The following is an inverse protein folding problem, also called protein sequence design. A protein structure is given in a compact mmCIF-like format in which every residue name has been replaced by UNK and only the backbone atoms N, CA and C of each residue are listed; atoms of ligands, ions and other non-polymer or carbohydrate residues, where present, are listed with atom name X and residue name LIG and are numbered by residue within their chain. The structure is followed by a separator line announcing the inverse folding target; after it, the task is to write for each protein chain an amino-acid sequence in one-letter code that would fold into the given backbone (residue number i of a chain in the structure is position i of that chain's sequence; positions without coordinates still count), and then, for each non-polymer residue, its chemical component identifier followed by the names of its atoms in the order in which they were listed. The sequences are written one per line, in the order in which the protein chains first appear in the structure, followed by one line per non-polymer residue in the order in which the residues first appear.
data_IF_436684688461
#
_entry.id   IF_436684688461
#
_cell.length_a   1.000
_cell.length_b   1.000
_cell.length_c   1.000
_cell.angle_alpha   90.00
_cell.angle_beta   90.00
_cell.angle_gamma   90.00
#
_symmetry.space_group_name_H-M   'P 1'
#
loop_
_entity.id
_entity.type
_entity.pdbx_description
1 polymer ?
#
# COMPACT_ATOMS: atom_id res chain seq x y z
N UNK A 1 26.12 -13.43 18.36
CA UNK A 1 24.55 -13.35 19.05
C UNK A 1 24.25 -13.67 20.10
N UNK A 2 23.57 -13.06 20.85
CA UNK A 2 22.87 -13.80 21.75
C UNK A 2 21.72 -14.31 21.29
N UNK A 3 21.50 -15.30 21.58
CA UNK A 3 20.05 -16.44 21.06
C UNK A 3 19.29 -16.53 21.53
N UNK A 4 18.80 -15.90 22.69
CA UNK A 4 17.66 -15.56 23.46
C UNK A 4 16.97 -14.18 23.06
N UNK A 5 17.65 -13.27 22.62
CA UNK A 5 17.11 -11.42 22.60
C UNK A 5 17.03 -11.62 20.79
N UNK A 6 15.89 -10.80 20.15
CA UNK A 6 15.64 -10.88 18.85
C UNK A 6 16.21 -9.28 18.64
N UNK A 7 17.04 -9.63 17.44
CA UNK A 7 17.66 -8.82 16.29
C UNK A 7 16.62 -7.57 15.35
N UNK A 8 17.06 -6.37 15.96
CA UNK A 8 15.77 -5.60 15.24
C UNK A 8 16.59 -4.62 14.42
N UNK A 9 17.92 -5.03 14.31
CA UNK A 9 19.02 -3.99 13.73
C UNK A 9 18.75 -4.23 12.10
N UNK A 10 18.44 -2.99 11.27
CA UNK A 10 18.10 -3.32 9.91
C UNK A 10 18.94 -3.51 9.23
N UNK A 11 20.44 -3.07 9.64
CA UNK A 11 22.05 -3.20 9.31
C UNK A 11 22.01 -4.63 8.87
N UNK A 12 21.25 -5.51 9.58
CA UNK A 12 21.69 -7.06 9.53
C UNK A 12 20.53 -7.69 8.69
N UNK A 13 20.04 -7.04 7.72
CA UNK A 13 19.20 -7.44 6.04
C UNK A 13 20.34 -7.20 5.39
N UNK A 14 19.66 -8.13 4.31
CA UNK A 14 20.50 -7.94 2.30
C UNK A 14 20.06 -6.48 2.10
N UNK A 15 21.53 -5.90 1.48
CA UNK A 15 21.47 -4.40 0.93
C UNK A 15 19.82 -4.27 0.14
N UNK A 16 19.14 -5.16 -0.32
CA UNK A 16 17.97 -4.87 -1.07
C UNK A 16 16.75 -5.02 0.05
N UNK A 17 17.10 -6.04 0.97
CA UNK A 17 16.22 -6.07 2.03
C UNK A 17 15.91 -4.80 3.00
N UNK A 18 17.29 -3.98 2.96
CA UNK A 18 17.43 -2.77 3.83
C UNK A 18 16.39 -1.75 2.77
N UNK A 19 16.86 -1.71 2.19
CA UNK A 19 16.08 -0.44 0.94
C UNK A 19 14.82 -1.02 1.03
N UNK A 20 13.69 -2.42 0.55
CA UNK A 20 12.23 -2.90 0.38
C UNK A 20 11.77 -2.66 2.32
N UNK A 21 12.84 -2.61 3.43
CA UNK A 21 11.93 -2.71 4.72
C UNK A 21 12.11 -1.33 4.59
N UNK A 22 12.82 0.29 4.68
CA UNK A 22 13.01 1.10 4.70
C UNK A 22 11.71 1.71 3.84
N UNK A 23 11.23 1.22 2.86
CA UNK A 23 10.45 1.70 1.72
C UNK A 23 9.24 1.64 2.42
N UNK A 24 9.09 0.18 3.07
CA UNK A 24 7.65 -0.30 3.67
C UNK A 24 7.43 0.47 4.44
N UNK A 25 8.84 0.60 5.25
CA UNK A 25 8.63 1.28 6.65
C UNK A 25 7.67 3.15 6.55
N UNK A 26 8.63 3.68 5.50
CA UNK A 26 8.11 5.09 5.11
C UNK A 26 6.69 5.21 4.40
N UNK A 27 6.13 4.31 3.72
CA UNK A 27 4.71 3.85 3.26
C UNK A 27 3.53 3.67 4.11
N UNK A 28 4.14 2.63 5.21
CA UNK A 28 3.51 2.54 6.40
C UNK A 28 3.00 3.76 7.04
N UNK A 29 4.12 4.97 7.41
CA UNK A 29 4.22 5.91 8.03
C UNK A 29 3.39 7.05 7.40
N UNK A 30 3.06 7.14 6.12
CA UNK A 30 2.47 8.14 5.42
C UNK A 30 0.98 7.78 5.30
N UNK A 31 0.47 6.26 5.34
CA UNK A 31 -1.14 6.11 5.83
C UNK A 31 -0.96 5.73 7.01
N UNK A 32 -0.58 6.25 8.08
CA UNK A 32 -1.14 6.60 9.70
C UNK A 32 -0.51 5.11 10.42
N UNK A 33 0.25 4.27 9.69
CA UNK A 33 0.29 2.65 10.56
C UNK A 33 1.79 2.95 11.05
N UNK A 34 1.92 2.90 12.36
CA UNK A 34 2.54 3.06 13.48
C UNK A 34 3.08 1.74 13.70
N UNK A 35 4.20 1.15 12.40
CA UNK A 35 5.38 -0.49 12.66
C UNK A 35 6.21 0.24 13.70
N UNK A 36 6.57 -0.87 14.08
CA UNK A 36 7.95 -1.53 15.05
C UNK A 36 8.20 -2.54 14.44
N UNK A 37 9.92 -2.84 13.75
CA UNK A 37 10.45 -4.05 14.10
C UNK A 37 10.96 -5.05 15.10
N UNK A 38 10.29 -6.01 15.14
CA UNK A 38 10.36 -7.03 15.79
C UNK A 38 11.46 -7.71 15.96
N UNK A 39 11.66 -8.28 14.44
CA UNK A 39 12.97 -9.16 14.84
C UNK A 39 13.33 -8.58 13.06
N UNK A 40 14.58 -8.81 12.74
CA UNK A 40 15.37 -8.61 11.38
C UNK A 40 15.93 -10.45 10.63
N UNK A 41 17.59 -10.04 11.65
CA UNK A 41 18.06 -11.62 10.89
C UNK A 41 18.12 -12.29 12.23
N UNK A 42 18.01 -13.57 12.22
CA UNK A 42 17.69 -14.73 13.19
C UNK A 42 18.82 -15.96 12.74
N UNK A 43 19.45 -15.92 13.78
CA UNK A 43 20.87 -17.23 12.93
C UNK A 43 20.21 -18.82 13.36
N UNK A 44 20.93 -18.98 12.75
CA UNK A 44 20.31 -20.65 12.67
C UNK A 44 20.59 -21.24 14.13
N UNK A 45 21.45 -21.05 14.83
CA UNK A 45 21.73 -21.44 16.75
C UNK A 45 20.54 -20.31 17.12
N UNK A 46 19.59 -19.09 16.87
CA UNK A 46 19.11 -19.25 17.31
C UNK A 46 17.45 -19.06 17.04
N UNK A 47 17.43 -19.88 15.48
CA UNK A 47 16.05 -20.89 15.37
C UNK A 47 15.87 -22.09 15.58
N UNK A 48 17.54 -23.09 16.44
CA UNK A 48 17.08 -23.62 16.95
C UNK A 48 16.65 -23.91 17.76
N UNK A 49 17.63 -22.89 19.04
CA UNK A 49 16.76 -22.62 20.19
C UNK A 49 15.25 -21.80 20.27
N UNK A 50 14.91 -21.71 19.26
CA UNK A 50 13.37 -21.36 19.06
C UNK A 50 12.44 -22.52 18.97
N UNK A 51 13.18 -23.49 18.25
CA UNK A 51 12.33 -24.54 17.67
C UNK A 51 12.38 -25.70 18.87
N UNK A 52 13.11 -25.32 19.86
CA UNK A 52 13.68 -26.58 20.82
C UNK A 52 12.63 -26.00 22.06
N UNK A 53 11.95 -24.94 21.89
CA UNK A 53 10.52 -24.29 22.92
C UNK A 53 9.43 -25.25 22.52
N UNK A 54 8.95 -25.69 23.48
CA UNK A 54 7.61 -26.42 23.94
C UNK A 54 7.88 -27.64 23.16
N UNK A 55 9.18 -28.10 23.28
CA UNK A 55 9.52 -29.24 22.34
C UNK A 55 10.41 -29.93 23.62
N UNK A 56 11.49 -29.86 23.56
CA UNK A 56 13.00 -30.66 24.61
C UNK A 56 12.91 -29.31 25.29
N UNK A 57 12.62 -28.03 25.50
CA UNK A 57 12.91 -27.19 26.35
C UNK A 57 11.48 -26.55 26.40
N UNK A 58 10.97 -26.01 28.21
CA UNK A 58 9.70 -25.59 28.45
C UNK A 58 9.03 -24.47 27.68
N UNK A 59 8.11 -23.75 27.91
CA UNK A 59 7.51 -22.86 27.26
C UNK A 59 6.51 -23.42 25.98
N UNK A 60 5.83 -22.03 25.54
CA UNK A 60 4.82 -22.54 24.11
C UNK A 60 5.76 -23.07 23.26
N UNK A 61 5.43 -23.79 22.19
CA UNK A 61 6.33 -23.63 21.18
C UNK A 61 5.93 -22.35 20.32
N UNK A 62 6.71 -21.62 19.48
CA UNK A 62 6.76 -20.30 19.15
C UNK A 62 7.01 -20.25 17.39
N UNK A 63 7.51 -21.15 16.90
CA UNK A 63 7.78 -21.58 15.76
C UNK A 63 7.80 -23.31 15.20
N UNK A 64 7.50 -23.19 13.96
CA UNK A 64 6.99 -25.14 13.49
C UNK A 64 8.29 -25.17 12.70
N UNK A 65 9.40 -24.20 12.51
CA UNK A 65 10.25 -24.80 11.25
C UNK A 65 11.69 -24.92 12.13
N UNK A 66 12.33 -25.50 11.41
CA UNK A 66 13.96 -24.98 11.98
C UNK A 66 14.68 -24.56 10.71
N UNK A 67 14.15 -24.23 9.63
CA UNK A 67 14.86 -23.41 8.63
C UNK A 67 14.17 -22.30 8.25
N UNK A 68 14.42 -21.43 9.44
CA UNK A 68 13.86 -19.88 9.20
C UNK A 68 13.90 -19.00 7.89
N UNK A 69 13.59 -18.06 6.90
CA UNK A 69 13.69 -17.27 6.11
C UNK A 69 14.23 -16.31 6.57
N UNK A 70 14.32 -15.39 8.06
CA UNK A 70 15.63 -14.41 8.86
C UNK A 70 16.65 -15.08 8.27
N UNK A 71 17.46 -15.83 8.29
CA UNK A 71 18.12 -16.31 8.35
C UNK A 71 19.24 -16.23 6.88
N UNK A 72 18.73 -15.89 5.99
CA UNK A 72 18.54 -15.43 4.80
C UNK A 72 19.05 -13.92 4.51
N UNK A 73 18.72 -13.26 5.64
CA UNK A 73 18.71 -11.94 5.66
C UNK A 73 17.52 -10.95 4.94
N UNK A 74 16.60 -11.52 4.06
CA UNK A 74 15.78 -11.38 3.47
C UNK A 74 13.99 -11.26 4.11
N UNK A 75 14.17 -11.36 5.13
CA UNK A 75 12.85 -10.99 6.11
C UNK A 75 13.01 -10.62 7.35
N UNK A 76 12.03 -9.75 7.41
CA UNK A 76 11.45 -9.05 8.65
C UNK A 76 10.35 -9.64 9.47
N UNK A 77 10.13 -8.92 10.87
CA UNK A 77 8.94 -8.85 11.42
C UNK A 77 8.35 -7.81 12.17
N UNK A 78 7.53 -7.88 12.22
CA UNK A 78 6.85 -6.21 12.42
C UNK A 78 5.33 -6.33 13.36
N UNK A 79 5.57 -5.57 14.30
CA UNK A 79 4.06 -5.20 15.29
C UNK A 79 3.88 -3.95 15.17
N UNK A 80 2.76 -3.47 15.84
CA UNK A 80 1.92 -2.53 15.81
C UNK A 80 2.65 -1.26 17.13
N UNK A 81 3.00 -0.14 17.18
CA UNK A 81 3.49 0.34 18.16
C UNK A 81 3.09 0.83 18.87
N UNK A 82 2.69 0.09 19.68
CA UNK A 82 1.78 0.70 20.76
C UNK A 82 1.49 -0.33 22.08
N UNK A 83 2.18 -0.11 23.12
CA UNK A 83 2.50 -1.13 24.30
C UNK A 83 0.81 -1.84 24.88
N UNK A 84 1.03 -3.21 24.67
CA UNK A 84 0.17 -4.00 24.75
C UNK A 84 -0.90 -4.46 23.79
N UNK A 85 -0.69 -3.90 22.70
CA UNK A 85 -1.49 -3.97 21.58
C UNK A 85 -0.86 -4.94 20.42
N UNK A 86 0.65 -4.75 20.32
CA UNK A 86 1.51 -5.09 19.88
C UNK A 86 1.01 -6.36 18.60
N UNK A 87 0.36 -7.04 18.66
CA UNK A 87 0.01 -7.94 18.03
C UNK A 87 -1.61 -8.51 17.73
N UNK A 88 -2.17 -7.47 18.40
CA UNK A 88 -3.98 -7.15 18.78
C UNK A 88 -5.38 -6.88 17.64
N UNK A 89 -4.17 -6.13 16.92
CA UNK A 89 -5.28 -5.58 15.88
C UNK A 89 -4.56 -6.54 14.30
N UNK A 90 -5.96 -7.27 14.03
CA UNK A 90 -5.08 -8.05 12.54
C UNK A 90 -5.88 -6.80 11.11
N UNK A 91 -6.46 -5.90 12.01
CA UNK A 91 -6.83 -4.74 10.50
C UNK A 91 -5.57 -3.85 9.91
N UNK A 92 -5.03 -3.80 11.58
CA UNK A 92 -3.33 -3.28 11.24
C UNK A 92 -2.65 -3.88 10.39
N UNK A 93 -2.43 -5.21 10.30
CA UNK A 93 -1.63 -6.42 9.79
C UNK A 93 -1.69 -6.01 8.34
N UNK A 94 -3.47 -6.69 8.16
CA UNK A 94 -3.81 -6.10 6.66
C UNK A 94 -3.52 -5.11 5.72
N UNK A 95 -3.62 -4.34 6.36
CA UNK A 95 -3.46 -2.72 6.13
C UNK A 95 -2.12 -2.36 5.45
N UNK A 96 -0.94 -3.13 6.77
CA UNK A 96 1.04 -3.31 6.33
C UNK A 96 0.99 -4.10 4.85
N UNK A 97 -0.15 -5.39 5.36
CA UNK A 97 -0.13 -6.31 4.07
C UNK A 97 0.03 -5.52 2.75
N UNK A 98 -1.24 -5.04 2.60
CA UNK A 98 -1.57 -3.78 1.30
C UNK A 98 -0.51 -3.06 0.45
N UNK A 99 0.16 -2.40 1.62
CA UNK A 99 1.51 -1.46 1.37
C UNK A 99 2.57 -2.48 1.03
N UNK A 100 2.62 -3.64 1.53
CA UNK A 100 3.46 -4.48 1.30
C UNK A 100 3.62 -5.36 -0.31
N UNK A 101 2.28 -5.51 -0.42
CA UNK A 101 1.45 -6.41 -2.04
C UNK A 101 2.09 -5.05 -2.93
N UNK A 102 1.66 -3.46 -2.73
CA UNK A 102 2.15 -2.54 -3.95
C UNK A 102 3.71 -2.36 -3.92
N UNK A 103 4.47 -3.04 -3.21
CA UNK A 103 5.77 -2.83 -2.97
C UNK A 103 6.79 -4.06 -3.68
N UNK A 104 5.80 -5.12 -3.93
CA UNK A 104 6.29 -6.45 -3.83
C UNK A 104 6.81 -7.14 -3.27
N UNK A 105 6.50 -6.78 -1.83
CA UNK A 105 6.96 -7.37 -0.65
C UNK A 105 5.44 -8.81 -0.10
N UNK A 106 6.44 -9.74 0.29
CA UNK A 106 5.76 -10.81 0.51
C UNK A 106 4.92 -10.76 1.98
N UNK A 107 3.56 -10.76 2.18
CA UNK A 107 3.39 -10.75 3.98
C UNK A 107 2.90 -12.47 3.97
N UNK A 108 3.87 -12.80 5.13
CA UNK A 108 3.68 -14.47 5.76
C UNK A 108 2.33 -14.44 6.39
N UNK A 109 1.32 -13.75 6.42
CA UNK A 109 -0.41 -13.69 6.92
C UNK A 109 -1.17 -14.55 6.04
N UNK A 110 -0.68 -14.66 4.97
CA UNK A 110 -1.59 -15.59 3.96
C UNK A 110 -1.20 -16.99 3.34
N UNK A 111 0.12 -17.52 4.14
CA UNK A 111 0.63 -19.05 4.19
C UNK A 111 -0.62 -19.59 4.10
N UNK A 112 -1.22 -20.30 3.22
CA UNK A 112 -2.04 -21.08 3.21
C UNK A 112 -1.74 -22.49 5.09
N UNK A 113 -1.28 -22.57 4.79
CA UNK A 113 -0.60 -24.34 5.78
C UNK A 113 0.19 -23.67 7.62
N UNK A 114 0.43 -22.46 6.97
CA UNK A 114 1.26 -21.76 8.50
C UNK A 114 1.39 -20.15 8.30
N UNK A 115 0.26 -19.77 8.44
CA UNK A 115 -0.19 -18.30 8.41
C UNK A 115 0.85 -17.35 9.83
N UNK A 116 1.48 -16.52 9.13
CA UNK A 116 2.75 -16.16 9.94
C UNK A 116 2.73 -14.32 9.93
N UNK A 117 1.71 -14.00 10.66
CA UNK A 117 1.19 -12.77 10.59
C UNK A 117 2.33 -11.44 10.84
N UNK A 118 3.17 -11.25 11.61
CA UNK A 118 4.01 -10.26 11.57
C UNK A 118 5.28 -10.22 10.47
N UNK A 119 5.19 -11.27 9.84
CA UNK A 119 6.42 -11.77 8.95
C UNK A 119 6.30 -10.91 7.57
N UNK A 120 7.39 -10.61 7.03
CA UNK A 120 7.40 -9.96 5.62
C UNK A 120 8.57 -9.85 4.89
N UNK A 121 8.76 -10.18 3.96
CA UNK A 121 9.95 -10.85 3.51
C UNK A 121 9.87 -10.12 1.89
N UNK A 122 11.40 -10.16 1.03
CA UNK A 122 11.52 -9.95 -0.40
C UNK A 122 12.08 -11.87 -0.91
N UNK A 123 12.01 -11.74 -1.86
CA UNK A 123 12.77 -12.64 -3.33
C UNK A 123 14.04 -12.29 -3.82
N UNK A 124 14.79 -12.90 -3.96
CA UNK A 124 15.57 -12.89 -4.37
C UNK A 124 16.14 -11.90 -5.45
N UNK A 125 15.28 -12.18 -6.42
CA UNK A 125 14.48 -11.04 -7.52
C UNK A 125 14.31 -9.89 -7.73
N UNK A 126 13.62 -9.38 -6.08
CA UNK A 126 12.97 -7.90 -6.03
C UNK A 126 14.14 -6.98 -6.63
N UNK A 127 13.43 -6.14 -7.00
CA UNK A 127 13.91 -5.21 -7.03
C UNK A 127 13.05 -3.42 -6.76
N UNK A 128 13.70 -3.08 -6.89
CA UNK A 128 12.95 -1.71 -6.04
C UNK A 128 12.24 -1.01 -6.81
N UNK A 129 10.87 -1.12 -6.60
CA UNK A 129 9.60 -1.20 -7.76
C UNK A 129 10.32 0.37 -8.57
N UNK A 130 10.23 0.52 -9.77
CA UNK A 130 10.85 1.95 -10.43
C UNK A 130 9.34 2.73 -10.06
N UNK A 131 8.92 3.05 -8.95
CA UNK A 131 8.04 4.41 -8.89
C UNK A 131 8.68 5.23 -9.77
N UNK A 132 8.20 5.39 -11.07
CA UNK A 132 8.10 6.83 -11.69
C UNK A 132 7.63 7.96 -10.61
N UNK A 133 8.95 8.68 -10.66
CA UNK A 133 8.65 9.45 -8.92
C UNK A 133 7.08 9.57 -8.61
N UNK A 134 6.83 9.32 -7.58
CA UNK A 134 5.73 9.53 -6.67
C UNK A 134 4.80 8.43 -6.87
N UNK A 135 4.59 7.44 -5.76
CA UNK A 135 3.19 6.98 -5.19
C UNK A 135 2.48 8.00 -4.92
N UNK A 136 1.63 8.75 -5.55
CA UNK A 136 0.88 9.99 -5.63
C UNK A 136 -0.46 9.34 -4.25
N UNK A 137 0.00 9.36 -2.96
CA UNK A 137 -0.64 8.86 -2.14
C UNK A 137 -1.62 9.92 -2.12
N UNK A 138 -2.10 11.20 -2.33
CA UNK A 138 -2.94 11.70 -2.64
C UNK A 138 -3.90 11.75 -3.56
N UNK A 139 -3.20 11.03 -4.74
CA UNK A 139 -4.55 10.36 -5.79
C UNK A 139 -4.85 9.63 -5.37
N UNK A 140 -4.50 8.82 -4.61
CA UNK A 140 -4.31 6.91 -4.26
C UNK A 140 -5.79 7.26 -3.38
N UNK A 141 -5.63 8.51 -2.21
CA UNK A 141 -6.11 8.55 -0.85
C UNK A 141 -7.25 9.22 -1.41
N UNK A 142 -7.76 10.27 -2.66
CA UNK A 142 -8.74 10.81 -3.50
C UNK A 142 -9.67 9.44 -4.18
N UNK A 143 -8.85 8.71 -4.66
CA UNK A 143 -10.00 8.01 -5.55
C UNK A 143 -10.38 7.20 -4.75
N UNK A 144 -9.87 6.81 -3.67
CA UNK A 144 -10.06 5.67 -2.37
C UNK A 144 -11.56 6.40 -1.88
N UNK A 145 -11.41 7.60 -1.35
CA UNK A 145 -12.44 8.19 -0.74
C UNK A 145 -13.65 9.07 -1.80
N UNK A 146 -13.45 9.33 -3.02
CA UNK A 146 -14.59 9.66 -4.01
C UNK A 146 -15.12 8.10 -4.38
N UNK A 147 -14.66 6.81 -3.93
CA UNK A 147 -15.53 5.83 -4.12
C UNK A 147 -16.51 5.38 -2.92
N UNK A 148 -15.65 5.77 -2.19
CA UNK A 148 -16.53 5.14 -0.52
C UNK A 148 -17.65 6.25 -0.14
N UNK A 149 -17.22 7.74 -1.18
CA UNK A 149 -18.41 8.49 -1.20
C UNK A 149 -19.80 8.37 -1.96
N UNK A 150 -19.31 7.34 -3.13
CA UNK A 150 -20.54 6.27 -3.84
C UNK A 150 -20.26 6.77 -5.41
N UNK A 151 -19.05 7.18 -5.74
CA UNK A 151 -18.97 7.25 -6.63
C UNK A 151 -18.78 6.04 -7.79
N UNK A 152 -19.17 5.66 -8.86
CA UNK A 152 -18.95 4.52 -9.51
C UNK A 152 -17.45 4.48 -10.43
N UNK A 153 -16.03 4.55 -9.95
CA UNK A 153 -15.04 4.91 -10.40
C UNK A 153 -14.19 2.99 -10.18
N UNK A 154 -13.67 2.86 -11.22
CA UNK A 154 -12.77 1.71 -10.92
C UNK A 154 -11.10 2.19 -10.68
N UNK A 155 -11.04 1.65 -8.93
CA UNK A 155 -9.78 1.97 -8.52
C UNK A 155 -8.70 2.02 -9.15
N UNK A 156 -8.46 0.78 -10.21
CA UNK A 156 -7.07 0.49 -10.62
C UNK A 156 -6.77 1.28 -11.86
N UNK A 157 -7.52 2.10 -12.28
CA UNK A 157 -8.09 2.76 -13.96
C UNK A 157 -7.32 4.16 -13.04
N UNK A 158 -7.34 4.88 -11.84
CA UNK A 158 -7.40 6.25 -11.27
C UNK A 158 -6.35 6.53 -10.16
N UNK A 159 -6.30 5.48 -9.65
CA UNK A 159 -4.71 5.65 -8.46
C UNK A 159 -3.69 6.31 -8.46
N UNK A 160 -3.32 6.03 -9.89
CA UNK A 160 -1.77 6.05 -10.08
C UNK A 160 -1.46 7.04 -11.46
N UNK A 161 -0.47 7.89 -11.73
CA UNK A 161 -0.79 8.46 -12.88
C UNK A 161 -0.49 8.06 -14.20
N UNK A 162 0.53 6.64 -14.42
CA UNK A 162 0.67 6.10 -15.21
C UNK A 162 -0.44 5.16 -15.33
N UNK A 163 -1.10 5.37 -14.86
CA UNK A 163 -2.56 4.18 -15.28
C UNK A 163 -3.57 5.04 -15.55
N UNK A 164 -3.53 6.43 -15.67
CA UNK A 164 -4.67 7.51 -16.19
C UNK A 164 -4.34 7.05 -18.11
N UNK A 165 -5.68 6.57 -18.47
CA UNK A 165 -5.88 7.12 -19.85
C UNK A 165 -6.53 8.45 -20.19
N UNK A 166 -6.07 8.90 -20.71
CA UNK A 166 -6.62 10.11 -21.63
C UNK A 166 -7.96 10.41 -21.83
N UNK A 167 -8.44 9.25 -22.75
CA UNK A 167 -9.25 8.40 -23.44
C UNK A 167 -10.62 8.28 -22.72
N UNK A 168 -10.61 8.04 -21.09
CA UNK A 168 -11.34 7.92 -20.29
C UNK A 168 -11.48 9.24 -19.92
N UNK A 169 -11.20 10.07 -19.46
CA UNK A 169 -11.20 11.35 -19.02
C UNK A 169 -13.18 12.14 -19.23
N UNK A 170 -13.78 11.81 -20.03
CA UNK A 170 -15.24 12.39 -20.42
C UNK A 170 -15.98 11.52 -19.52
N UNK A 171 -15.81 9.80 -19.34
CA UNK A 171 -16.56 9.64 -18.78
C UNK A 171 -16.29 9.70 -17.26
N UNK A 172 -14.66 9.79 -16.56
CA UNK A 172 -14.68 10.39 -15.33
C UNK A 172 -15.07 11.18 -14.96
N UNK A 173 -15.14 12.32 -16.18
CA UNK A 173 -16.24 13.80 -15.41
C UNK A 173 -17.29 14.05 -15.41
N UNK A 174 -18.22 13.07 -16.23
CA UNK A 174 -19.39 12.66 -15.80
C UNK A 174 -20.12 12.38 -14.71
N UNK A 175 -18.74 11.07 -14.35
CA UNK A 175 -19.17 10.45 -13.18
C UNK A 175 -19.47 10.91 -11.76
N UNK A 176 -18.01 12.22 -11.97
CA UNK A 176 -18.29 13.10 -10.98
C UNK A 176 -18.97 14.25 -10.54
N UNK A 177 -19.57 14.02 -11.93
CA UNK A 177 -20.62 15.32 -11.67
C UNK A 177 -22.44 14.50 -11.58
N UNK A 178 -22.17 13.39 -11.25
CA UNK A 178 -23.02 12.58 -11.29
C UNK A 178 -24.06 12.81 -12.25
N UNK A 179 -24.00 12.46 -13.92
CA UNK A 179 -24.28 12.61 -15.21
C UNK A 179 -24.20 11.42 -15.30
N UNK A 180 -25.73 10.34 -15.66
CA UNK A 180 -25.62 9.11 -16.41
C UNK A 180 -25.11 9.54 -17.60
N UNK A 181 -24.82 8.04 -18.06
CA UNK A 181 -23.67 7.68 -19.69
C UNK A 181 -24.49 6.23 -19.71
N UNK A 182 -25.26 6.18 -20.71
CA UNK A 182 -25.93 4.77 -21.73
C UNK A 182 -24.55 5.05 -22.93
N UNK A 183 -23.71 4.00 -22.94
CA UNK A 183 -22.62 4.13 -23.71
C UNK A 183 -21.78 4.84 -23.94
N UNK A 184 -21.29 5.93 -24.87
CA UNK A 184 -20.84 6.94 -25.28
C UNK A 184 -20.88 8.02 -24.58
N UNK A 185 -19.91 9.09 -24.51
CA UNK A 185 -20.12 9.98 -23.64
C UNK A 185 -20.55 10.98 -24.93
N UNK A 186 -21.75 11.87 -25.06
CA UNK A 186 -22.00 12.65 -25.79
C UNK A 186 -21.43 14.36 -25.57
N UNK A 187 -21.14 14.87 -26.53
CA UNK A 187 -20.81 16.56 -25.91
C UNK A 187 -22.02 17.63 -25.51
N UNK A 188 -22.86 16.76 -24.79
CA UNK A 188 -23.78 17.98 -24.42
C UNK A 188 -23.81 17.44 -22.42
N UNK A 189 -23.64 15.60 -22.82
CA UNK A 189 -23.39 15.23 -21.37
C UNK A 189 -21.72 15.55 -20.73
N UNK A 190 -20.99 15.79 -21.87
CA UNK A 190 -19.49 16.67 -21.11
C UNK A 190 -19.48 17.86 -20.71
N UNK A 191 -20.67 19.23 -21.71
CA UNK A 191 -20.20 20.32 -21.18
C UNK A 191 -20.82 20.23 -19.60
N UNK A 192 -21.66 19.59 -19.91
CA UNK A 192 -22.67 19.60 -18.47
C UNK A 192 -21.96 19.21 -17.24
N UNK A 193 -21.50 17.77 -17.37
CA UNK A 193 -20.24 17.58 -16.51
C UNK A 193 -18.90 18.93 -16.28
N UNK A 194 -18.97 19.15 -16.75
CA UNK A 194 -17.50 20.89 -16.71
C UNK A 194 -18.40 21.87 -16.03
N UNK A 195 -19.46 22.26 -16.83
CA UNK A 195 -20.26 23.00 -15.82
C UNK A 195 -20.72 22.72 -14.56
N UNK A 196 -20.69 21.71 -13.93
CA UNK A 196 -21.10 21.47 -12.81
C UNK A 196 -19.63 21.35 -12.27
N UNK A 197 -18.66 20.65 -12.07
CA UNK A 197 -17.20 20.42 -11.97
C UNK A 197 -16.88 22.28 -11.70
N UNK A 198 -16.98 23.33 -12.51
CA UNK A 198 -16.48 24.39 -12.26
C UNK A 198 -17.45 25.07 -11.10
N UNK A 199 -18.47 24.98 -11.17
CA UNK A 199 -19.29 25.03 -10.13
C UNK A 199 -19.01 25.05 -8.82
N UNK A 200 -18.35 23.42 -9.18
CA UNK A 200 -18.50 23.07 -7.32
C UNK A 200 -16.56 23.52 -6.77
N UNK A 201 -15.78 23.97 -7.96
CA UNK A 201 -14.72 24.84 -7.43
C UNK A 201 -13.53 23.51 -8.19
N UNK A 202 -13.95 22.24 -8.42
CA UNK A 202 -13.03 20.80 -8.49
C UNK A 202 -12.13 21.38 -9.96
N UNK A 203 -13.11 21.65 -10.72
CA UNK A 203 -12.62 22.42 -12.06
C UNK A 203 -12.32 24.39 -11.67
N UNK A 204 -10.57 24.50 -11.99
CA UNK A 204 -10.30 26.07 -12.08
C UNK A 204 -10.09 26.78 -13.48
N UNK A 205 -9.17 25.88 -14.36
CA UNK A 205 -9.48 25.87 -15.89
C UNK A 205 -10.24 25.47 -16.93
N UNK A 206 -11.15 26.07 -16.49
CA UNK A 206 -12.32 25.73 -17.83
C UNK A 206 -11.77 25.60 -19.37
N UNK A 207 -11.01 26.38 -19.64
CA UNK A 207 -10.64 25.83 -20.99
C UNK A 207 -10.15 24.54 -21.37
N UNK A 208 -9.13 24.17 -20.61
CA UNK A 208 -8.39 22.74 -20.52
C UNK A 208 -9.21 21.83 -20.81
N UNK A 209 -10.45 21.82 -20.18
CA UNK A 209 -12.07 20.44 -20.52
C UNK A 209 -12.26 20.99 -21.60
N UNK A 210 -12.56 22.20 -21.68
CA UNK A 210 -13.39 22.07 -22.78
C UNK A 210 -12.66 21.97 -24.43
N UNK A 211 -11.90 22.19 -24.28
CA UNK A 211 -10.52 22.03 -25.22
C UNK A 211 -10.44 20.69 -25.37
N UNK A 212 -10.67 20.03 -24.34
CA UNK A 212 -9.92 18.72 -24.53
C UNK A 212 -8.47 18.53 -24.07
N UNK A 213 -7.63 19.58 -23.63
CA UNK A 213 -5.75 19.55 -24.01
C UNK A 213 -5.92 19.03 -22.14
N UNK A 214 -6.54 18.82 -21.78
CA UNK A 214 -6.33 17.91 -20.64
C UNK A 214 -4.55 17.10 -20.46
N UNK A 215 -4.02 17.20 -19.30
CA UNK A 215 -2.68 16.16 -19.15
C UNK A 215 -2.92 14.82 -18.09
N UNK A 216 -2.51 14.64 -17.51
CA UNK A 216 -2.90 13.32 -16.64
C UNK A 216 -2.21 13.80 -15.32
N UNK A 217 -1.73 15.12 -15.26
CA UNK A 217 -1.61 15.88 -14.02
C UNK A 217 -3.09 17.18 -13.88
N UNK A 218 -3.51 17.41 -15.00
CA UNK A 218 -5.13 17.97 -14.58
C UNK A 218 -5.73 17.08 -14.26
N UNK A 219 -5.98 15.70 -14.52
CA UNK A 219 -7.00 14.84 -13.77
C UNK A 219 -6.87 14.41 -12.55
N UNK A 220 -5.22 14.62 -12.05
CA UNK A 220 -4.62 14.30 -10.61
C UNK A 220 -5.24 15.39 -9.95
N UNK A 221 -5.24 16.91 -10.49
CA UNK A 221 -5.30 17.91 -9.56
C UNK A 221 -7.18 18.08 -9.66
N UNK A 222 -8.03 17.49 -9.98
CA UNK A 222 -9.42 17.46 -10.34
C UNK A 222 -9.64 16.24 -9.40
N UNK A 223 -9.08 14.75 -9.16
CA UNK A 223 -9.74 14.25 -8.38
C UNK A 223 -9.29 14.56 -6.74
N UNK A 224 -8.51 14.76 -6.66
CA UNK A 224 -7.89 15.70 -5.51
C UNK A 224 -8.58 16.68 -4.82
N UNK A 225 -9.02 17.65 -5.80
CA UNK A 225 -9.86 18.57 -5.37
C UNK A 225 -11.17 18.08 -4.98
N UNK A 226 -12.05 17.61 -6.42
CA UNK A 226 -13.58 16.72 -5.80
C UNK A 226 -12.94 16.39 -4.69
N UNK A 227 -12.37 15.17 -4.09
CA UNK A 227 -12.39 14.28 -2.99
C UNK A 227 -12.33 15.00 -1.85
N UNK A 228 -12.59 16.74 -1.91
CA UNK A 228 -11.97 17.38 -0.31
C UNK A 228 -13.65 18.16 -0.11
N UNK A 229 -14.73 18.21 -1.60
CA UNK A 229 -15.46 18.57 -1.70
C UNK A 229 -16.56 17.97 -1.06
N UNK A 230 -16.87 16.51 -0.51
CA UNK A 230 -17.98 15.79 0.05
C UNK A 230 -17.22 15.69 1.33
#
# INVERSE_FOLDING_TARGET
MDVTTACRDMNQLSAQAQKACALFLEECKKQGLNVLITETYRSQERQNWLYEQGRSRGGKAVTWTKNSRHTSRRAWDICKNVKGQEYRDKTFFKKCAEVAALLGITWGGEWKNSPDTPHFEIDKEWKVPVFNATTDNDLFNAVSSIIKGGVQLTFNAWKRLDLIKLNNVPALVCKLAGIEIDGSVSDAQYKQAIDKLVLLGAISQRLIWDEKRYTVNNVRSLLIKFSKLG
#
